data_IF_101443853200
#
_entry.id   IF_101443853200
#
_cell.length_a   1.000
_cell.length_b   1.000
_cell.length_c   1.000
_cell.angle_alpha   90.00
_cell.angle_beta   90.00
_cell.angle_gamma   90.00
#
_symmetry.space_group_name_H-M   'P 1'
#
loop_
_entity.id
_entity.type
_entity.pdbx_description
1 polymer ?
#
# COMPACT_ATOMS: atom_id res chain seq x y z
N UNK A 1 -22.37 3.12 -30.95
CA UNK A 1 -21.05 3.72 -30.81
C UNK A 1 -20.51 2.86 -29.36
N UNK A 2 -19.22 2.65 -29.75
CA UNK A 2 -18.76 1.65 -28.25
C UNK A 2 -18.20 2.54 -27.32
N UNK A 3 -18.37 2.68 -26.24
CA UNK A 3 -18.44 3.34 -24.65
C UNK A 3 -17.01 2.84 -23.98
N UNK A 4 -15.84 2.06 -24.79
CA UNK A 4 -14.47 1.58 -24.30
C UNK A 4 -13.76 2.75 -23.54
N UNK A 5 -14.31 3.11 -22.41
CA UNK A 5 -13.51 3.91 -21.34
C UNK A 5 -12.05 3.22 -20.95
N UNK A 6 -11.14 3.32 -21.85
CA UNK A 6 -9.88 3.72 -21.44
C UNK A 6 -9.30 3.55 -20.39
N UNK A 7 -8.99 2.77 -18.97
CA UNK A 7 -8.61 3.04 -17.49
C UNK A 7 -6.84 3.24 -18.20
N UNK A 8 -6.54 3.99 -17.60
CA UNK A 8 -5.27 4.90 -17.57
C UNK A 8 -4.51 3.88 -17.25
N UNK A 9 -3.68 2.72 -18.03
CA UNK A 9 -2.93 1.86 -17.89
C UNK A 9 -1.89 2.76 -17.12
N UNK A 10 -1.44 2.27 -15.82
CA UNK A 10 -0.12 3.34 -14.69
C UNK A 10 0.98 2.67 -15.10
N UNK A 11 1.66 3.59 -16.22
CA UNK A 11 2.80 2.96 -17.07
C UNK A 11 3.74 2.81 -15.73
N UNK A 12 4.32 1.93 -15.23
CA UNK A 12 4.83 1.46 -14.31
C UNK A 12 6.34 2.74 -14.51
N UNK A 13 6.71 3.56 -13.92
CA UNK A 13 7.54 4.56 -13.66
C UNK A 13 8.76 4.15 -13.11
N UNK A 14 10.01 3.27 -13.18
CA UNK A 14 11.29 3.00 -13.14
C UNK A 14 10.95 2.87 -11.66
N UNK A 15 12.12 1.78 -11.85
CA UNK A 15 12.51 0.99 -10.12
C UNK A 15 13.04 2.44 -9.58
N UNK A 16 12.10 3.57 -8.99
CA UNK A 16 12.44 4.20 -7.70
C UNK A 16 13.13 3.75 -6.82
N UNK A 17 14.15 3.38 -6.21
CA UNK A 17 14.35 2.98 -5.16
C UNK A 17 14.13 3.33 -3.63
N UNK A 18 12.95 2.40 -3.16
CA UNK A 18 11.66 2.36 -1.87
C UNK A 18 12.11 2.47 -0.82
N UNK A 19 12.20 3.65 -0.90
CA UNK A 19 12.40 4.42 0.64
C UNK A 19 12.12 3.57 1.72
N UNK A 20 12.59 3.27 3.27
CA UNK A 20 12.19 2.51 3.94
C UNK A 20 10.70 2.87 4.56
N UNK A 21 9.68 3.59 4.49
CA UNK A 21 9.23 3.63 4.87
C UNK A 21 7.67 2.40 3.80
N UNK A 22 7.88 3.06 2.09
CA UNK A 22 7.83 2.22 2.01
C UNK A 22 7.56 0.87 1.80
N UNK A 23 9.36 0.63 1.87
CA UNK A 23 9.18 -0.71 2.47
C UNK A 23 8.58 -1.42 3.44
N UNK A 24 8.54 -0.64 4.13
CA UNK A 24 7.68 -1.52 5.58
C UNK A 24 5.90 -1.28 5.32
N UNK A 25 5.62 -0.20 4.74
CA UNK A 25 4.27 0.31 4.04
C UNK A 25 3.86 -1.13 3.20
N UNK A 26 4.59 -1.77 2.02
CA UNK A 26 4.71 -2.96 1.60
C UNK A 26 4.71 -4.61 2.66
N UNK A 27 4.77 -4.70 3.55
CA UNK A 27 5.79 -5.30 4.41
C UNK A 27 3.73 -5.97 5.55
N UNK A 28 4.13 -3.92 5.68
CA UNK A 28 3.29 -4.33 7.01
C UNK A 28 1.32 -4.61 6.74
N UNK A 29 1.22 -4.11 4.92
CA UNK A 29 -0.13 -4.29 4.85
C UNK A 29 0.09 -6.22 4.49
N UNK A 30 0.96 -6.36 3.49
CA UNK A 30 0.79 -7.49 3.60
C UNK A 30 0.40 -8.38 4.72
N UNK A 31 1.09 -8.43 6.09
CA UNK A 31 0.47 -8.76 7.00
C UNK A 31 -0.71 -8.44 7.38
N UNK A 32 -1.03 -7.00 7.65
CA UNK A 32 -2.98 -6.70 8.09
C UNK A 32 -3.57 -7.65 6.89
N UNK A 33 -3.35 -8.00 5.51
CA UNK A 33 -3.95 -8.36 5.17
C UNK A 33 -4.36 -9.87 5.18
N UNK A 34 -3.22 -10.55 5.51
CA UNK A 34 -3.13 -12.21 6.28
C UNK A 34 -4.14 -12.17 7.58
N UNK A 35 -4.03 -10.98 8.06
CA UNK A 35 -4.45 -11.16 9.89
C UNK A 35 -5.81 -10.45 9.59
N UNK A 36 -5.70 -9.29 9.33
CA UNK A 36 -7.37 -8.72 9.42
C UNK A 36 -7.48 -8.11 7.51
N UNK A 37 -8.10 -9.46 6.93
CA UNK A 37 -8.05 -9.55 5.92
C UNK A 37 -9.63 -8.13 5.33
N UNK A 38 -10.66 -8.43 6.32
CA UNK A 38 -11.96 -8.02 6.81
C UNK A 38 -12.33 -6.20 6.72
N UNK A 39 -10.59 -5.47 7.35
CA UNK A 39 -10.78 -4.48 7.74
C UNK A 39 -10.53 -3.38 6.50
N UNK A 40 -11.12 -2.38 6.40
CA UNK A 40 -11.08 -1.28 5.15
C UNK A 40 -9.60 -0.77 4.85
N UNK A 41 -9.26 -1.09 3.51
CA UNK A 41 -7.83 -0.49 3.17
C UNK A 41 -7.51 0.69 3.89
N UNK A 42 -8.23 1.64 4.37
CA UNK A 42 -8.07 3.15 4.93
C UNK A 42 -7.60 2.92 6.25
N UNK A 43 -8.47 1.88 6.64
CA UNK A 43 -7.77 1.55 8.37
C UNK A 43 -6.42 0.53 8.67
N UNK A 44 -6.60 -0.15 7.76
CA UNK A 44 -4.89 -0.86 7.81
C UNK A 44 -3.90 0.22 7.27
N UNK A 45 -4.45 1.21 6.38
CA UNK A 45 -3.10 1.79 6.22
C UNK A 45 -2.36 3.24 7.58
N UNK A 46 -3.98 3.32 7.78
CA UNK A 46 -3.24 4.26 9.45
C UNK A 46 -3.06 3.27 10.15
N UNK A 47 -3.32 2.05 10.83
CA UNK A 47 -2.84 0.73 11.56
C UNK A 47 -0.96 1.09 11.03
N UNK A 48 -0.32 0.54 10.03
CA UNK A 48 0.90 0.56 9.10
C UNK A 48 1.38 1.60 9.64
N UNK A 49 0.75 2.76 9.33
CA UNK A 49 1.99 4.17 9.58
C UNK A 49 1.72 4.13 10.98
N UNK A 50 0.79 3.89 11.82
CA UNK A 50 1.04 4.20 13.54
C UNK A 50 2.66 3.05 13.57
N UNK A 51 2.13 1.90 13.31
CA UNK A 51 3.37 1.07 13.21
C UNK A 51 4.61 1.26 12.98
N UNK A 52 4.57 2.24 11.91
CA UNK A 52 5.85 2.50 11.50
C UNK A 52 6.38 3.66 12.41
N UNK A 53 5.69 4.16 13.09
CA UNK A 53 6.18 5.58 13.92
C UNK A 53 6.14 5.01 15.52
N UNK A 54 5.93 3.82 15.64
CA UNK A 54 6.53 2.66 17.13
C UNK A 54 7.77 1.96 16.49
N UNK A 55 8.03 1.59 15.52
CA UNK A 55 8.98 0.99 14.92
C UNK A 55 10.11 1.36 14.59
N UNK A 56 10.28 3.16 14.82
CA UNK A 56 11.41 4.08 14.78
C UNK A 56 11.68 4.71 15.73
N UNK A 57 11.26 3.93 16.80
CA UNK A 57 12.03 4.26 18.70
C UNK A 57 13.05 3.04 18.64
#
# INVERSE_FOLDING_TARGET
>A
ADTALSRPETSGGGKKKLSAFNKFMQTEMARLKETEPDMPHQDRFKLATANWNANKN
#
